data_IF_814034343661
#
_entry.id   IF_814034343661
#
_cell.length_a   1.000
_cell.length_b   1.000
_cell.length_c   1.000
_cell.angle_alpha   90.00
_cell.angle_beta   90.00
_cell.angle_gamma   90.00
#
_symmetry.space_group_name_H-M   'P 1'
#
loop_
_entity.id
_entity.type
_entity.pdbx_description
1 polymer ?
#
# COMPACT_ATOMS: atom_id res chain seq x y z
N UNK A 1 6.19 -44.29 -1.80
CA UNK A 1 6.82 -43.77 -2.66
C UNK A 1 5.57 -42.91 -3.71
N UNK A 2 5.78 -41.98 -4.20
CA UNK A 2 6.33 -40.66 -3.34
C UNK A 2 4.99 -39.88 -3.64
N UNK A 3 4.79 -38.65 -3.10
CA UNK A 3 4.29 -37.41 -3.01
C UNK A 3 4.35 -36.63 -3.60
N UNK A 4 2.75 -36.02 -4.83
CA UNK A 4 2.80 -35.13 -5.04
C UNK A 4 1.57 -34.31 -4.87
N UNK A 5 1.67 -34.16 -3.37
CA UNK A 5 1.93 -32.23 -2.96
C UNK A 5 1.88 -31.55 -3.97
N UNK A 6 1.47 -30.60 -4.08
CA UNK A 6 1.91 -29.06 -5.03
C UNK A 6 1.33 -28.42 -6.51
N UNK A 7 0.64 -28.09 -6.55
CA UNK A 7 0.18 -26.93 -7.18
C UNK A 7 -0.90 -26.16 -6.76
N UNK A 8 -0.54 -25.06 -6.09
CA UNK A 8 -0.68 -24.08 -6.41
C UNK A 8 -1.91 -23.25 -6.79
N UNK A 9 -2.14 -22.42 -5.50
CA UNK A 9 -3.36 -21.66 -4.83
C UNK A 9 -3.41 -20.88 -3.50
N UNK A 10 -2.68 -20.89 -2.75
CA UNK A 10 -2.67 -20.10 -1.73
C UNK A 10 -1.88 -19.05 -1.15
N UNK A 11 -0.82 -19.17 -1.88
CA UNK A 11 0.44 -18.57 -1.85
C UNK A 11 0.35 -16.72 -2.75
N UNK A 12 -0.68 -16.77 -3.62
CA UNK A 12 -0.09 -15.68 -4.41
C UNK A 12 -1.54 -14.79 -3.25
N UNK A 13 -2.53 -15.07 -3.12
CA UNK A 13 -3.91 -13.89 -2.25
C UNK A 13 -3.07 -13.86 -0.95
N UNK A 14 -1.99 -14.74 -0.12
CA UNK A 14 -1.40 -14.15 1.31
C UNK A 14 -0.83 -12.93 1.13
N UNK A 15 -0.04 -12.63 0.13
CA UNK A 15 0.47 -11.72 -0.15
C UNK A 15 0.40 -10.18 -0.29
N UNK A 16 -0.88 -10.51 -1.02
CA UNK A 16 -1.74 -9.13 -1.20
C UNK A 16 -2.54 -8.55 -0.52
N UNK A 17 -2.75 -9.52 0.79
CA UNK A 17 -3.45 -9.19 1.65
C UNK A 17 -3.08 -7.71 2.51
N UNK A 18 -1.64 -7.86 2.75
CA UNK A 18 -0.81 -6.84 3.65
C UNK A 18 -0.38 -5.54 2.61
N UNK A 19 -0.68 -5.55 1.36
CA UNK A 19 -0.47 -4.24 0.56
C UNK A 19 -1.01 -3.42 0.62
N UNK A 20 -0.02 -2.12 1.42
CA UNK A 20 -0.46 -0.59 1.21
C UNK A 20 0.07 0.40 0.57
N UNK A 21 -0.35 1.25 -0.37
CA UNK A 21 0.35 2.88 -1.15
C UNK A 21 -0.19 3.56 -0.24
N UNK A 22 0.80 4.16 -0.01
CA UNK A 22 0.56 6.13 0.46
C UNK A 22 1.36 7.11 -0.43
N UNK A 23 0.72 7.94 -0.33
CA UNK A 23 1.35 9.45 -1.64
C UNK A 23 1.84 10.37 -0.43
N UNK A 24 2.19 11.36 -1.42
CA UNK A 24 2.71 12.07 -0.56
C UNK A 24 1.67 13.84 -1.78
N UNK A 25 2.36 14.98 -1.20
CA UNK A 25 1.87 16.03 -1.90
C UNK A 25 2.31 16.03 -3.13
N UNK A 26 3.39 15.27 -4.09
CA UNK A 26 3.87 15.37 -5.30
C UNK A 26 3.55 14.87 -6.28
N UNK A 27 2.89 13.58 -6.02
CA UNK A 27 1.69 13.47 -7.28
C UNK A 27 0.65 12.38 -6.77
N UNK A 28 0.01 12.73 -6.82
CA UNK A 28 -1.20 11.69 -5.84
C UNK A 28 -1.95 11.31 -7.01
N UNK A 29 -2.27 11.83 -8.10
CA UNK A 29 -3.10 11.28 -9.37
C UNK A 29 -1.91 9.82 -9.97
N UNK A 30 -1.21 9.92 -10.32
CA UNK A 30 0.10 8.90 -10.45
C UNK A 30 0.14 7.59 -9.46
N UNK A 31 -0.11 7.85 -8.17
CA UNK A 31 -0.49 7.25 -7.42
C UNK A 31 -1.63 6.02 -7.44
N UNK A 32 -2.42 6.98 -7.46
CA UNK A 32 -4.02 7.13 -7.60
C UNK A 32 -4.01 5.86 -8.77
N UNK A 33 -3.48 6.01 -10.07
CA UNK A 33 -3.24 5.75 -11.09
C UNK A 33 -2.80 3.52 -10.96
N UNK A 34 -1.90 4.02 -10.21
CA UNK A 34 -0.70 2.41 -9.72
C UNK A 34 -1.61 1.74 -8.77
N UNK A 35 -2.46 2.21 -7.80
CA UNK A 35 -3.34 1.49 -6.77
C UNK A 35 -4.31 1.08 -7.89
N UNK A 36 -5.06 1.62 -8.94
CA UNK A 36 -6.33 0.95 -9.52
C UNK A 36 -5.83 0.19 -10.34
N UNK A 37 -4.39 0.51 -11.24
CA UNK A 37 -3.43 -0.99 -11.77
C UNK A 37 -3.59 -2.23 -11.01
N UNK A 38 -3.20 -1.91 -9.42
CA UNK A 38 -3.19 -3.21 -8.76
C UNK A 38 -4.42 -3.41 -8.20
N UNK A 39 -5.80 -3.15 -8.43
CA UNK A 39 -6.84 -3.45 -7.95
C UNK A 39 -6.90 -2.95 -6.14
N UNK A 40 -6.56 -1.93 -5.97
CA UNK A 40 -6.12 -1.52 -4.51
C UNK A 40 -7.02 -0.30 -4.25
N UNK A 41 -6.70 0.24 -3.32
CA UNK A 41 -7.15 1.52 -2.75
C UNK A 41 -5.99 2.36 -1.96
N UNK A 42 -5.76 3.52 -2.30
CA UNK A 42 -4.40 4.03 -1.37
C UNK A 42 -4.72 4.33 -0.35
N UNK A 43 -3.90 3.91 0.81
CA UNK A 43 -3.82 3.71 2.42
C UNK A 43 -4.72 5.28 2.89
N UNK A 44 -5.17 5.50 3.50
CA UNK A 44 -5.56 6.71 4.49
C UNK A 44 -4.46 7.79 4.94
N UNK A 45 -4.11 8.75 4.78
CA UNK A 45 -3.06 9.52 4.91
C UNK A 45 -3.71 10.70 4.56
N UNK A 46 -3.41 11.82 5.59
CA UNK A 46 -3.06 13.21 5.58
C UNK A 46 -1.86 13.59 5.28
N UNK A 47 -1.26 13.90 4.35
CA UNK A 47 0.07 14.72 4.13
C UNK A 47 -0.29 16.43 3.83
N UNK A 48 -0.05 17.35 4.81
CA UNK A 48 -0.10 18.90 4.79
C UNK A 48 1.39 19.67 5.10
N UNK A 49 1.54 21.05 5.27
CA UNK A 49 2.71 21.31 5.33
C UNK A 49 1.97 22.24 6.20
N UNK A 50 2.64 22.39 7.15
CA UNK A 50 3.01 23.73 8.53
C UNK A 50 3.51 24.80 8.02
N UNK A 51 2.86 26.15 8.77
CA UNK A 51 2.95 27.87 8.28
C UNK A 51 4.76 27.85 8.58
N UNK A 52 5.11 27.52 8.79
CA UNK A 52 6.98 27.21 9.06
C UNK A 52 7.49 26.34 7.94
N UNK A 53 6.87 25.61 7.06
CA UNK A 53 7.33 24.55 6.17
C UNK A 53 7.52 23.56 6.40
N UNK A 54 7.73 23.03 7.45
CA UNK A 54 7.67 21.75 7.72
C UNK A 54 6.50 20.87 7.35
N UNK A 55 6.88 19.29 7.20
CA UNK A 55 5.64 18.55 6.59
C UNK A 55 4.91 17.83 7.42
N UNK A 56 3.77 17.49 7.53
CA UNK A 56 2.82 17.24 8.79
C UNK A 56 2.40 15.82 8.10
N UNK A 57 2.45 14.87 8.57
CA UNK A 57 2.10 13.33 8.00
C UNK A 57 1.22 12.47 9.01
N UNK A 58 -0.20 12.51 8.80
CA UNK A 58 -0.69 11.55 9.65
C UNK A 58 -1.04 10.15 9.07
N UNK A 59 -1.13 8.91 9.09
CA UNK A 59 -1.79 7.68 8.94
C UNK A 59 -2.76 7.09 9.85
N UNK A 60 -4.16 7.36 9.05
CA UNK A 60 -5.43 7.15 9.57
C UNK A 60 -5.62 5.82 9.91
N UNK A 61 -4.70 4.50 9.50
CA UNK A 61 -4.91 2.91 9.85
C UNK A 61 -3.96 2.41 10.18
N UNK A 62 -3.89 1.39 10.45
CA UNK A 62 -2.79 0.35 10.73
C UNK A 62 -2.07 0.06 9.80
N UNK A 63 -1.09 -0.13 9.49
CA UNK A 63 0.32 -0.49 8.91
C UNK A 63 1.28 -1.78 9.02
N UNK A 64 0.37 -1.98 10.24
CA UNK A 64 1.36 -2.83 11.15
C UNK A 64 1.63 -4.33 10.38
N UNK A 65 2.55 -4.96 9.65
CA UNK A 65 2.77 -6.46 9.39
C UNK A 65 2.33 -5.77 7.94
N UNK A 66 2.06 -4.72 7.36
CA UNK A 66 1.81 -4.38 6.06
C UNK A 66 3.07 -4.15 4.90
N UNK A 67 3.15 -4.63 3.69
CA UNK A 67 4.05 -4.52 3.10
C UNK A 67 3.19 -2.71 2.47
N UNK A 68 4.47 -1.70 2.51
CA UNK A 68 3.77 -0.57 2.39
C UNK A 68 5.20 0.05 1.54
N UNK A 69 4.52 0.93 0.56
CA UNK A 69 4.86 1.48 -0.92
C UNK A 69 4.30 3.21 -0.25
N UNK A 70 5.58 4.08 -0.85
CA UNK A 70 5.20 5.65 -0.73
C UNK A 70 5.62 5.82 -2.29
N UNK A 71 4.24 6.23 -2.78
CA UNK A 71 4.38 6.82 -4.30
C UNK A 71 4.83 8.23 -3.92
#
# INVERSE_FOLDING_TARGET
>A
MMDSKVRSGARATLYTKNLKIFTGNANPELAGEIAAYLGIELGDANVSSFSDGETSVSINESVRGADVFVI
#
